data_IF_337157946103
#
_entry.id   IF_337157946103
#
_cell.length_a   1.000
_cell.length_b   1.000
_cell.length_c   1.000
_cell.angle_alpha   90.00
_cell.angle_beta   90.00
_cell.angle_gamma   90.00
#
_symmetry.space_group_name_H-M   'P 1'
#
loop_
_entity.id
_entity.type
_entity.pdbx_description
1 polymer ?
#
# COMPACT_ATOMS: atom_id res chain seq x y z
N UNK A 1 9.39 2.77 -14.21
CA UNK A 1 9.28 3.28 -15.34
C UNK A 1 11.14 3.96 -15.02
N UNK A 2 10.69 5.29 -14.17
CA UNK A 2 12.13 5.80 -13.87
C UNK A 2 12.96 4.78 -14.00
N UNK A 3 13.22 3.82 -12.72
CA UNK A 3 14.59 3.24 -12.41
C UNK A 3 14.44 1.77 -14.24
N UNK A 4 13.56 2.11 -14.73
CA UNK A 4 13.71 0.82 -15.85
C UNK A 4 14.91 1.56 -16.94
N UNK A 5 14.52 2.77 -17.04
CA UNK A 5 15.21 4.17 -17.84
C UNK A 5 16.76 3.84 -17.34
N UNK A 6 17.13 3.76 -15.69
CA UNK A 6 18.34 3.36 -15.48
C UNK A 6 18.89 1.82 -15.88
N UNK A 7 17.53 0.93 -16.13
CA UNK A 7 18.07 -0.49 -16.29
C UNK A 7 18.22 -1.50 -14.78
N UNK A 8 17.53 -2.26 -14.64
CA UNK A 8 17.03 -3.29 -13.84
C UNK A 8 18.02 -4.52 -14.20
N UNK A 9 19.16 -5.00 -13.17
CA UNK A 9 19.58 -6.16 -13.43
C UNK A 9 19.47 -7.21 -12.37
N UNK A 10 18.59 -6.69 -11.53
CA UNK A 10 18.54 -7.51 -10.35
C UNK A 10 17.09 -7.38 -9.59
N UNK A 11 16.58 -8.27 -9.37
CA UNK A 11 15.35 -8.08 -8.34
C UNK A 11 15.60 -7.84 -7.14
N UNK A 12 14.29 -7.44 -6.29
CA UNK A 12 14.90 -7.34 -4.59
C UNK A 12 15.13 -8.30 -3.71
N UNK A 13 14.64 -9.73 -4.58
CA UNK A 13 15.48 -10.97 -4.17
C UNK A 13 16.73 -11.33 -4.19
N UNK A 14 17.32 -10.27 -5.37
CA UNK A 14 18.71 -10.61 -5.72
C UNK A 14 19.07 -11.50 -6.85
N UNK A 15 17.74 -12.10 -7.62
CA UNK A 15 17.96 -12.88 -8.55
C UNK A 15 18.11 -12.48 -9.99
N UNK A 16 19.14 -12.64 -10.52
CA UNK A 16 19.08 -11.54 -12.42
C UNK A 16 17.76 -11.38 -12.89
N UNK A 17 17.43 -10.15 -13.08
CA UNK A 17 16.97 -9.75 -13.78
C UNK A 17 17.55 -8.61 -14.82
N UNK A 18 16.74 -8.37 -16.23
CA UNK A 18 17.32 -8.01 -17.29
C UNK A 18 15.62 -7.19 -17.74
N UNK A 19 15.70 -5.59 -17.27
CA UNK A 19 15.03 -4.42 -17.67
C UNK A 19 15.91 -3.47 -18.50
N UNK A 20 15.81 -3.31 -19.68
CA UNK A 20 16.48 -2.32 -19.93
C UNK A 20 15.70 -1.05 -20.46
N UNK A 21 15.72 0.33 -20.72
CA UNK A 21 15.61 1.22 -21.44
C UNK A 21 14.79 1.11 -22.86
N UNK A 22 15.35 0.25 -23.51
CA UNK A 22 15.10 -0.39 -24.84
C UNK A 22 13.93 -1.10 -24.92
N UNK A 23 14.14 -1.88 -23.67
CA UNK A 23 12.24 -2.83 -23.96
C UNK A 23 11.05 -2.53 -23.13
N UNK A 24 11.61 -0.73 -22.55
CA UNK A 24 10.25 -0.15 -22.01
C UNK A 24 10.33 1.48 -23.03
N UNK A 25 8.81 1.26 -23.39
CA UNK A 25 8.39 2.03 -24.65
C UNK A 25 8.13 3.37 -23.68
N UNK A 26 8.44 4.32 -24.00
CA UNK A 26 8.70 5.64 -23.39
C UNK A 26 6.75 6.05 -23.21
N UNK A 27 6.31 6.85 -22.30
CA UNK A 27 5.16 7.06 -21.41
C UNK A 27 4.67 8.34 -23.08
N UNK A 28 3.87 8.75 -23.09
CA UNK A 28 3.44 10.07 -23.43
C UNK A 28 3.08 11.10 -22.13
N UNK A 29 2.19 10.17 -21.08
CA UNK A 29 2.10 10.93 -19.81
C UNK A 29 1.57 9.56 -19.14
N UNK A 30 1.52 9.88 -17.34
CA UNK A 30 1.07 9.34 -16.76
C UNK A 30 -0.28 9.70 -15.78
N UNK A 31 -1.16 8.48 -15.45
CA UNK A 31 -2.19 8.66 -14.79
C UNK A 31 -2.36 7.97 -13.54
N UNK A 32 -2.53 8.54 -12.17
CA UNK A 32 -2.39 7.74 -11.27
C UNK A 32 -3.77 8.22 -10.73
N UNK A 33 -4.49 7.07 -10.58
CA UNK A 33 -6.41 6.87 -10.35
C UNK A 33 -6.38 5.93 -8.73
N UNK A 34 -6.93 6.84 -7.67
CA UNK A 34 -7.29 6.17 -6.33
C UNK A 34 -5.57 5.28 -5.91
N UNK A 35 -4.72 6.09 -6.26
CA UNK A 35 -3.50 5.29 -6.28
C UNK A 35 -2.40 4.99 -4.70
N UNK A 36 -2.42 4.23 -4.45
CA UNK A 36 -1.06 4.09 -3.23
C UNK A 36 -0.06 4.90 -3.44
N UNK A 37 0.76 5.22 -2.53
CA UNK A 37 2.22 5.71 -2.61
C UNK A 37 2.92 4.61 -2.71
N UNK A 38 2.86 3.57 -2.51
CA UNK A 38 3.33 2.28 -2.62
C UNK A 38 2.96 1.13 -1.77
N UNK A 39 3.21 -0.22 -2.23
CA UNK A 39 2.71 -0.94 -1.62
C UNK A 39 3.04 -1.29 -0.17
N UNK A 40 4.50 -1.53 -0.82
CA UNK A 40 5.21 -1.94 1.02
C UNK A 40 4.80 -0.65 2.25
N UNK A 41 4.62 0.59 1.81
CA UNK A 41 4.33 1.73 3.31
C UNK A 41 2.85 1.35 3.28
N UNK A 42 1.73 1.38 2.19
CA UNK A 42 0.42 1.08 2.63
C UNK A 42 0.55 -0.22 3.59
N UNK A 43 0.95 -1.58 3.20
CA UNK A 43 0.90 -2.47 3.85
C UNK A 43 1.71 -2.69 5.47
N UNK A 44 2.77 -1.73 5.53
CA UNK A 44 3.36 -1.83 6.66
C UNK A 44 2.32 -0.82 7.50
N UNK A 45 1.79 0.46 6.94
CA UNK A 45 0.33 0.80 8.02
C UNK A 45 -0.70 0.38 7.88
N UNK A 46 -1.00 -1.02 7.32
CA UNK A 46 -2.04 -2.05 7.63
C UNK A 46 -1.71 -3.29 8.37
N UNK A 47 -0.33 -3.64 8.43
CA UNK A 47 0.01 -4.86 9.41
C UNK A 47 -0.65 -4.93 10.45
N UNK A 48 -1.15 -5.93 11.04
CA UNK A 48 -1.21 -5.50 12.47
C UNK A 48 -0.23 -6.12 13.73
N UNK A 49 0.18 -5.24 14.70
CA UNK A 49 1.09 -5.08 15.25
C UNK A 49 0.99 -6.16 16.34
N UNK A 50 -0.01 -6.21 16.83
CA UNK A 50 -0.19 -6.96 18.20
C UNK A 50 0.14 -8.51 17.61
N UNK A 51 0.08 -8.78 16.40
CA UNK A 51 0.68 -10.21 16.57
C UNK A 51 2.07 -10.24 16.52
N UNK A 52 2.71 -10.96 17.35
CA UNK A 52 3.93 -11.23 18.04
C UNK A 52 5.26 -12.65 17.26
N UNK A 53 3.76 -13.15 17.10
CA UNK A 53 4.61 -13.73 16.44
C UNK A 53 3.88 -14.90 15.22
N UNK A 54 4.15 -15.29 14.05
CA UNK A 54 3.64 -15.18 12.90
C UNK A 54 2.89 -16.91 13.03
N UNK A 55 3.58 -18.10 13.61
CA UNK A 55 3.91 -19.12 14.23
C UNK A 55 2.47 -19.63 15.09
N UNK A 56 2.08 -18.31 15.60
CA UNK A 56 1.26 -18.68 16.82
C UNK A 56 0.01 -16.76 16.65
N UNK A 57 -0.44 -16.61 15.63
CA UNK A 57 -1.00 -15.32 14.70
C UNK A 57 -2.32 -14.91 15.78
N UNK A 58 -3.11 -16.32 16.71
CA UNK A 58 -3.78 -16.27 17.35
C UNK A 58 -3.75 -15.26 18.94
N UNK A 59 -2.17 -14.99 19.29
CA UNK A 59 -1.49 -15.19 20.43
C UNK A 59 -1.67 -13.65 19.82
N UNK A 60 -2.03 -12.36 20.58
CA UNK A 60 -2.32 -10.52 20.71
C UNK A 60 -1.35 -10.04 21.81
N UNK A 61 -0.65 -9.03 21.40
CA UNK A 61 -0.90 -8.02 22.23
C UNK A 61 -1.90 -7.58 22.45
N UNK A 62 -2.18 -7.41 23.92
CA UNK A 62 -3.74 -6.62 24.33
C UNK A 62 -3.78 -5.27 24.06
N UNK A 63 -2.29 -4.37 24.02
CA UNK A 63 -2.58 -3.07 24.25
C UNK A 63 -2.05 -2.45 22.46
N UNK A 64 -2.03 -3.59 21.35
CA UNK A 64 -1.76 -3.06 20.76
C UNK A 64 -2.70 -3.66 19.35
N UNK A 65 -3.88 -4.57 20.11
CA UNK A 65 -5.06 -5.11 19.50
C UNK A 65 -6.02 -3.80 19.03
N UNK A 66 -5.87 -3.60 17.88
CA UNK A 66 -7.08 -2.42 17.61
C UNK A 66 -8.28 -2.51 17.74
N UNK A 67 -8.77 -4.02 17.84
CA UNK A 67 -10.43 -5.09 17.84
C UNK A 67 -10.51 -5.75 18.66
N UNK A 68 -9.47 -5.41 19.58
CA UNK A 68 -10.33 -6.27 21.31
C UNK A 68 -10.96 -4.48 22.42
N UNK A 69 -11.94 -5.24 22.30
CA UNK A 69 -12.71 -4.13 23.12
C UNK A 69 -12.43 -3.69 24.33
N UNK A 70 -11.16 -4.56 24.84
CA UNK A 70 -10.27 -4.43 26.38
C UNK A 70 -8.94 -3.61 25.96
N UNK A 71 -8.53 -3.39 24.88
CA UNK A 71 -7.69 -2.70 25.08
C UNK A 71 -7.85 -1.17 25.43
N UNK A 72 -6.79 -0.31 26.22
CA UNK A 72 -6.95 0.41 27.03
C UNK A 72 -6.94 1.19 26.04
N UNK A 73 -6.40 1.39 25.03
CA UNK A 73 -5.76 2.30 23.68
C UNK A 73 -7.32 2.55 22.96
N UNK A 74 -8.55 3.08 23.18
CA UNK A 74 -9.57 3.40 22.01
C UNK A 74 -9.40 4.61 21.39
N UNK A 75 -10.22 4.55 20.31
CA UNK A 75 -10.54 5.67 19.98
C UNK A 75 -11.44 6.32 20.71
N UNK A 76 -10.99 8.25 20.20
CA UNK A 76 -10.12 8.56 19.82
C UNK A 76 -8.75 8.84 20.15
N UNK A 77 -7.34 8.20 19.43
CA UNK A 77 -6.44 7.39 19.86
C UNK A 77 -5.60 8.64 19.67
N UNK A 78 -4.40 8.37 20.43
CA UNK A 78 -3.77 9.32 21.36
C UNK A 78 -2.39 9.46 20.15
N UNK A 79 -1.51 10.19 20.18
CA UNK A 79 -0.78 11.06 19.43
C UNK A 79 0.87 9.70 19.93
N UNK A 80 0.76 9.48 21.25
CA UNK A 80 1.75 8.53 21.87
C UNK A 80 1.57 7.11 21.27
N UNK A 81 0.07 6.54 21.02
CA UNK A 81 -0.26 5.86 20.88
C UNK A 81 0.28 5.55 19.43
N UNK A 82 -0.49 6.20 18.51
CA UNK A 82 -0.63 6.49 16.93
C UNK A 82 1.32 6.03 16.65
N UNK A 83 2.66 6.49 17.34
CA UNK A 83 3.53 6.62 17.12
C UNK A 83 4.03 5.34 17.79
N UNK A 84 3.56 4.70 18.84
CA UNK A 84 3.95 3.30 19.22
C UNK A 84 3.62 2.53 18.37
N UNK A 85 2.12 2.54 17.80
CA UNK A 85 1.82 1.32 16.59
C UNK A 85 2.14 1.51 15.97
N UNK A 86 2.66 2.90 15.00
CA UNK A 86 3.47 2.62 13.68
C UNK A 86 4.67 1.94 13.62
N UNK A 87 5.52 2.18 15.36
CA UNK A 87 6.70 2.01 15.12
C UNK A 87 6.65 0.14 15.70
N UNK A 88 5.52 -0.38 16.16
CA UNK A 88 5.27 -1.55 15.91
C UNK A 88 4.93 -2.53 15.20
N UNK A 89 4.43 -1.67 13.88
CA UNK A 89 3.64 -2.38 12.69
C UNK A 89 4.99 -2.27 11.92
N UNK A 90 6.64 -1.41 11.86
CA UNK A 90 7.66 -1.52 11.17
C UNK A 90 8.43 -2.26 11.78
N UNK A 91 8.70 -2.61 12.69
CA UNK A 91 9.05 -3.59 13.87
C UNK A 91 8.80 -5.15 13.40
N UNK A 92 7.17 -5.50 13.12
CA UNK A 92 6.68 -6.32 12.70
C UNK A 92 6.97 -7.00 10.96
N UNK A 93 6.90 -6.28 10.24
CA UNK A 93 7.64 -5.89 9.27
C UNK A 93 9.16 -6.40 8.81
N UNK A 94 9.81 -5.87 9.07
CA UNK A 94 11.07 -5.99 9.37
C UNK A 94 11.38 -7.71 10.30
N UNK A 95 10.59 -8.18 11.17
CA UNK A 95 10.99 -9.80 11.79
C UNK A 95 10.19 -10.44 10.83
N UNK A 96 9.28 -10.60 10.00
CA UNK A 96 8.76 -10.98 8.53
C UNK A 96 9.94 -11.14 7.65
N UNK A 97 10.27 -9.55 7.06
CA UNK A 97 11.34 -10.01 6.16
C UNK A 97 12.34 -10.80 6.51
N UNK A 98 13.13 -10.84 7.85
CA UNK A 98 14.07 -11.49 8.19
C UNK A 98 14.14 -12.91 8.19
N UNK A 99 13.38 -12.99 8.55
CA UNK A 99 12.87 -14.71 8.12
C UNK A 99 12.43 -14.99 6.81
N UNK A 100 11.94 -13.90 5.97
CA UNK A 100 11.88 -14.22 4.84
C UNK A 100 12.98 -14.89 3.87
N UNK A 101 14.09 -13.61 4.42
CA UNK A 101 15.36 -13.69 3.71
C UNK A 101 16.91 -14.70 4.45
N UNK A 102 16.20 -15.29 5.55
CA UNK A 102 16.74 -16.59 6.10
C UNK A 102 16.30 -17.89 5.24
N UNK A 103 14.76 -17.73 5.46
CA UNK A 103 14.37 -18.96 4.38
C UNK A 103 14.81 -18.75 2.82
N UNK A 104 14.57 -17.69 2.44
CA UNK A 104 15.43 -17.60 1.23
C UNK A 104 17.03 -18.02 0.80
N UNK A 105 17.49 -17.33 1.39
CA UNK A 105 19.05 -18.61 1.47
C UNK A 105 18.91 -19.91 1.48
N UNK A 106 18.29 -20.39 2.53
CA UNK A 106 18.23 -21.79 2.13
C UNK A 106 17.52 -22.46 1.28
N UNK A 107 16.24 -21.67 0.46
CA UNK A 107 16.22 -22.15 -1.11
C UNK A 107 16.80 -22.10 -2.18
N UNK A 108 17.75 -21.20 -2.06
CA UNK A 108 18.62 -20.77 -2.92
C UNK A 108 20.00 -21.73 -2.67
N UNK A 109 20.66 -22.86 -1.54
CA UNK A 109 21.07 -23.48 -1.10
C UNK A 109 20.30 -24.56 -1.31
N UNK A 110 19.19 -24.72 -2.08
CA UNK A 110 18.82 -26.61 -2.14
C UNK A 110 19.08 -26.94 -3.43
N UNK A 111 18.54 -28.01 -3.85
CA UNK A 111 18.88 -28.86 -5.50
C UNK A 111 17.99 -27.65 -6.18
N UNK A 112 16.86 -27.43 -5.49
CA UNK A 112 16.28 -26.38 -6.83
C UNK A 112 16.07 -24.79 -6.45
N UNK A 113 17.16 -24.11 -6.61
CA UNK A 113 17.23 -22.77 -6.20
C UNK A 113 16.12 -21.75 -6.85
N UNK A 114 15.25 -22.03 -7.48
CA UNK A 114 14.76 -21.41 -8.75
C UNK A 114 12.94 -21.67 -8.02
N UNK A 115 12.73 -22.76 -6.68
CA UNK A 115 12.12 -23.20 -5.99
C UNK A 115 11.04 -21.75 -5.57
N UNK A 116 9.42 -21.48 -5.22
CA UNK A 116 8.90 -20.69 -4.34
C UNK A 116 8.78 -20.94 -3.14
N UNK A 117 8.74 -20.60 -2.09
CA UNK A 117 7.75 -21.05 -1.10
C UNK A 117 6.94 -20.06 -0.56
N UNK A 118 5.66 -20.45 -0.40
CA UNK A 118 4.39 -19.77 -0.07
C UNK A 118 4.27 -19.82 1.12
N UNK A 119 3.86 -18.61 1.82
CA UNK A 119 3.41 -18.21 3.40
C UNK A 119 2.22 -17.19 3.68
N UNK A 120 1.65 -17.16 4.51
CA UNK A 120 0.58 -16.88 5.18
C UNK A 120 0.72 -15.50 5.86
N UNK A 121 0.60 -14.16 6.07
CA UNK A 121 0.28 -13.35 6.32
C UNK A 121 -0.61 -12.65 7.09
N UNK A 122 -0.65 -13.17 8.57
CA UNK A 122 -2.15 -13.12 9.60
C UNK A 122 -2.01 -11.37 9.91
N UNK A 123 -3.49 -10.92 9.72
CA UNK A 123 -3.63 -9.48 10.58
C UNK A 123 -2.98 -8.51 9.40
N UNK A 124 -3.89 -8.09 8.54
CA UNK A 124 -2.97 -7.30 7.17
C UNK A 124 -4.07 -6.41 7.13
N UNK A 125 -4.89 -6.04 8.17
CA UNK A 125 -6.26 -4.78 7.88
C UNK A 125 -6.53 -4.15 9.07
N UNK A 126 -5.19 -3.51 10.25
CA UNK A 126 -5.42 -2.72 11.13
C UNK A 126 -4.86 -1.30 10.91
N UNK A 127 -5.31 -0.59 10.12
CA UNK A 127 -5.63 1.05 9.83
C UNK A 127 -6.39 1.47 11.26
N UNK A 128 -5.77 2.39 12.17
CA UNK A 128 -6.42 3.00 13.21
C UNK A 128 -7.15 4.25 12.69
N UNK A 129 -6.62 4.55 11.31
CA UNK A 129 -7.80 5.37 10.37
C UNK A 129 -9.04 4.95 10.17
N UNK A 130 -9.32 3.64 10.26
CA UNK A 130 -10.48 3.49 9.93
C UNK A 130 -11.66 3.22 10.79
N UNK A 131 -11.07 3.04 12.33
CA UNK A 131 -11.70 3.22 13.99
C UNK A 131 -11.80 4.49 13.88
N UNK A 132 -10.93 5.18 13.77
CA UNK A 132 -10.79 6.88 14.49
C UNK A 132 -10.80 7.78 13.22
N UNK A 133 -12.30 8.44 12.69
CA UNK A 133 -12.51 9.31 12.64
C UNK A 133 -11.65 10.82 12.15
N UNK A 134 -10.91 10.98 13.02
CA UNK A 134 -10.55 12.22 13.56
C UNK A 134 -9.21 12.68 13.19
N UNK A 135 -8.56 10.92 12.45
CA UNK A 135 -7.61 10.65 12.18
C UNK A 135 -8.01 10.69 10.63
N UNK A 136 -6.79 12.16 9.66
CA UNK A 136 -7.71 12.46 8.69
C UNK A 136 -8.89 12.50 8.27
N UNK A 137 -9.59 13.53 8.71
CA UNK A 137 -10.69 13.66 8.31
C UNK A 137 -11.26 13.76 6.98
N UNK A 138 -11.95 12.76 6.67
CA UNK A 138 -12.86 12.73 4.86
C UNK A 138 -14.16 12.65 5.07
N UNK A 139 -14.25 12.34 3.57
CA UNK A 139 -15.72 11.80 3.30
C UNK A 139 -15.83 10.34 4.02
N UNK A 140 -15.42 9.97 4.13
CA UNK A 140 -15.34 8.70 4.37
C UNK A 140 -15.97 7.36 5.16
N UNK A 141 -16.64 6.64 5.69
CA UNK A 141 -17.37 6.12 6.78
C UNK A 141 -16.93 5.82 7.46
N UNK A 142 -16.85 6.20 8.61
CA UNK A 142 -16.13 5.29 10.16
C UNK A 142 -16.08 3.75 10.40
N UNK A 143 -15.70 3.12 10.74
CA UNK A 143 -15.55 1.71 11.14
C UNK A 143 -15.98 0.84 10.08
N UNK A 144 -15.09 1.29 8.61
CA UNK A 144 -14.82 0.63 7.33
C UNK A 144 -13.90 0.55 6.69
N UNK A 145 -13.35 -0.43 6.53
CA UNK A 145 -12.58 -0.34 5.06
C UNK A 145 -13.17 -0.72 3.66
N UNK A 146 -11.72 -0.73 2.52
CA UNK A 146 -12.58 -1.07 1.40
C UNK A 146 -13.17 -2.46 1.11
N UNK A 147 -12.42 -3.19 2.22
CA UNK A 147 -13.58 -4.52 1.93
C UNK A 147 -14.76 -4.82 2.96
N UNK A 148 -14.70 -3.75 3.92
CA UNK A 148 -15.96 -3.76 4.35
C UNK A 148 -15.81 -3.97 6.28
N UNK A 149 -16.21 -4.37 7.13
CA UNK A 149 -15.52 -4.52 8.39
C UNK A 149 -14.37 -4.72 8.73
N UNK A 150 -13.41 -3.56 9.73
CA UNK A 150 -12.09 -4.11 9.39
C UNK A 150 -11.36 -5.24 9.78
N UNK A 151 -12.27 -5.36 11.52
CA UNK A 151 -12.15 -6.89 12.29
C UNK A 151 -12.08 -7.70 11.41
N UNK A 152 -13.18 -8.01 10.81
CA UNK A 152 -13.63 -9.17 9.39
C UNK A 152 -12.94 -9.83 8.23
N UNK A 153 -11.83 -8.70 8.23
CA UNK A 153 -11.19 -8.57 7.26
C UNK A 153 -9.81 -8.97 7.37
N UNK A 154 -9.46 -8.53 9.14
CA UNK A 154 -8.41 -8.27 9.70
C UNK A 154 -8.13 -9.81 9.95
N UNK A 155 -8.75 -10.58 10.51
CA UNK A 155 -9.16 -11.87 10.99
C UNK A 155 -9.38 -13.02 10.01
N UNK A 156 -10.09 -12.44 8.95
CA UNK A 156 -10.42 -13.26 7.67
C UNK A 156 -8.94 -14.04 6.78
N UNK A 157 -9.58 -14.31 5.61
CA UNK A 157 -8.26 -15.23 4.69
C UNK A 157 -7.99 -14.30 3.57
N UNK A 158 -8.77 -13.26 3.28
CA UNK A 158 -8.72 -12.13 2.25
C UNK A 158 -7.66 -10.92 2.95
N UNK A 159 -7.30 -10.63 2.57
CA UNK A 159 -6.19 -9.07 2.72
C UNK A 159 -5.29 -9.10 1.67
N UNK A 160 -4.51 -7.39 1.99
CA UNK A 160 -3.45 -7.39 1.47
C UNK A 160 -2.32 -7.70 1.73
N UNK A 161 -1.71 -8.62 0.68
CA UNK A 161 -0.22 -9.40 0.97
C UNK A 161 -0.60 -11.04 1.91
N UNK A 162 -1.87 -11.14 2.35
CA UNK A 162 -2.64 -12.31 2.74
C UNK A 162 -1.75 -13.61 2.50
N UNK A 163 -1.53 -13.56 1.58
CA UNK A 163 -0.63 -14.81 1.07
C UNK A 163 0.83 -14.15 0.10
N UNK A 164 1.79 -14.85 0.50
CA UNK A 164 2.71 -14.31 -0.52
C UNK A 164 4.07 -15.71 -0.49
N UNK A 165 4.75 -15.21 -1.60
CA UNK A 165 6.06 -15.95 -1.77
C UNK A 165 7.34 -15.34 -1.28
N UNK A 166 8.53 -15.89 -1.17
CA UNK A 166 9.62 -15.27 -0.34
C UNK A 166 9.82 -14.53 -1.43
N UNK A 167 10.05 -14.43 -2.72
CA UNK A 167 9.94 -13.55 -3.57
C UNK A 167 9.06 -12.38 -3.93
N UNK A 168 7.95 -12.36 -3.37
CA UNK A 168 6.89 -11.47 -3.71
C UNK A 168 6.61 -10.56 -2.75
N UNK A 169 6.95 -11.18 -1.83
CA UNK A 169 7.41 -10.28 -0.23
C UNK A 169 8.46 -9.49 -0.26
N UNK A 170 9.45 -9.81 -0.91
CA UNK A 170 10.77 -8.65 -0.94
C UNK A 170 10.53 -7.31 -2.03
N UNK A 171 9.59 -8.63 -2.79
CA UNK A 171 9.51 -7.06 -3.84
C UNK A 171 8.38 -6.04 -3.82
N UNK A 172 7.31 -6.18 -3.00
CA UNK A 172 6.26 -5.73 -2.81
C UNK A 172 6.14 -5.34 -1.40
N UNK A 173 6.42 -5.76 -0.35
CA UNK A 173 6.17 -5.84 1.08
C UNK A 173 6.72 -5.12 2.09
N UNK A 174 7.77 -5.87 1.51
CA UNK A 174 9.05 -5.43 2.62
C UNK A 174 9.06 -3.90 2.39
N UNK A 175 9.11 -3.32 3.91
CA UNK A 175 9.60 -1.72 3.91
C UNK A 175 10.77 -1.59 3.73
N UNK A 176 11.97 -2.14 3.52
CA UNK A 176 13.54 -2.13 3.22
C UNK A 176 13.82 -2.54 2.06
N UNK A 177 13.53 -3.21 1.27
CA UNK A 177 13.78 -3.82 -0.23
C UNK A 177 12.98 -3.74 -1.30
N UNK A 178 11.61 -3.07 -1.04
CA UNK A 178 10.58 -3.01 -1.97
C UNK A 178 10.69 -1.94 -2.75
N UNK A 179 11.20 -1.93 -4.26
CA UNK A 179 11.63 -0.78 -4.64
C UNK A 179 10.21 -0.10 -5.52
N UNK A 180 9.08 -0.07 -5.71
CA UNK A 180 7.98 0.66 -5.89
C UNK A 180 7.75 1.32 -5.26
N UNK A 181 8.29 2.88 -5.39
CA UNK A 181 8.02 3.90 -4.65
C UNK A 181 7.41 4.90 -5.52
N UNK A 182 6.08 5.03 -5.41
CA UNK A 182 5.97 6.24 -6.16
C UNK A 182 6.46 7.65 -5.90
N UNK A 183 6.51 7.76 -4.63
CA UNK A 183 7.14 8.88 -4.05
C UNK A 183 8.66 9.70 -4.60
N UNK A 184 9.82 8.47 -4.38
CA UNK A 184 10.82 8.52 -5.18
C UNK A 184 10.84 8.38 -6.51
N UNK A 185 9.72 7.40 -7.18
CA UNK A 185 9.95 7.33 -8.71
C UNK A 185 8.92 9.29 -9.02
N UNK A 186 7.88 9.39 -8.43
CA UNK A 186 7.58 10.82 -8.90
C UNK A 186 8.56 11.69 -9.47
N UNK A 187 9.20 11.76 -8.68
CA UNK A 187 10.71 13.13 -8.44
C UNK A 187 11.22 12.90 -9.79
N UNK A 188 11.58 12.29 -10.61
CA UNK A 188 12.11 11.57 -11.57
C UNK A 188 11.13 11.86 -12.87
N UNK A 189 10.07 11.84 -13.12
CA UNK A 189 9.03 12.05 -13.94
C UNK A 189 9.42 13.31 -14.51
N UNK A 190 9.26 13.42 -15.80
CA UNK A 190 9.20 14.19 -16.97
C UNK A 190 8.24 14.51 -17.79
N UNK A 191 7.39 13.58 -17.87
CA UNK A 191 6.19 13.69 -19.09
C UNK A 191 4.65 14.03 -18.10
N UNK A 192 3.94 14.58 -18.85
CA UNK A 192 2.36 15.20 -18.46
C UNK A 192 2.08 14.03 -17.11
N UNK A 193 1.55 14.43 -16.22
CA UNK A 193 1.04 13.49 -14.78
C UNK A 193 -0.20 13.87 -14.74
N UNK A 194 -1.47 13.43 -14.42
CA UNK A 194 -2.58 13.49 -13.67
C UNK A 194 -2.42 12.39 -12.80
N UNK A 195 -3.45 13.17 -11.69
CA UNK A 195 -3.44 12.17 -10.01
C UNK A 195 -4.57 12.67 -9.74
N UNK A 196 -5.67 11.71 -9.10
CA UNK A 196 -6.98 11.29 -9.57
C UNK A 196 -7.16 11.15 -7.91
N UNK A 197 -7.69 11.31 -6.78
CA UNK A 197 -8.01 11.03 -5.74
C UNK A 197 -9.33 10.78 -5.34
N UNK A 198 -9.89 10.62 -4.53
CA UNK A 198 -11.14 10.32 -3.49
C UNK A 198 -11.63 10.48 -2.83
N UNK A 199 -12.39 11.77 -2.38
CA UNK A 199 -12.23 12.24 -0.87
C UNK A 199 -12.86 10.83 0.37
N UNK A 200 -13.77 10.19 -0.33
CA UNK A 200 -14.38 9.34 0.85
C UNK A 200 -13.43 7.54 0.52
N UNK A 201 -12.70 7.98 -0.26
CA UNK A 201 -11.37 6.54 -0.41
C UNK A 201 -10.97 5.94 1.28
N UNK A 202 -11.35 5.16 1.05
CA UNK A 202 -11.00 4.33 2.84
C UNK A 202 -9.22 3.42 2.68
N UNK A 203 -9.31 2.99 1.47
CA UNK A 203 -8.34 2.72 1.02
C UNK A 203 -7.00 3.64 0.79
N UNK A 204 -6.81 4.47 -0.34
CA UNK A 204 -6.32 4.81 -0.66
C UNK A 204 -6.47 6.56 -0.52
N UNK A 205 -6.45 7.07 0.84
CA UNK A 205 -6.92 7.99 1.70
C UNK A 205 -6.52 9.24 0.95
N UNK A 206 -7.46 10.32 1.30
CA UNK A 206 -6.86 11.92 -0.11
C UNK A 206 -5.33 12.65 0.76
N UNK A 207 -4.93 11.91 1.46
CA UNK A 207 -3.24 12.38 1.82
C UNK A 207 -2.17 11.39 0.89
N UNK A 208 -2.80 10.14 0.30
CA UNK A 208 -1.64 9.71 -0.31
C UNK A 208 -1.57 10.20 -1.60
N UNK A 209 -3.18 10.70 -2.52
CA UNK A 209 -3.26 11.37 -3.55
C UNK A 209 -2.80 12.68 -3.73
N UNK A 210 -2.08 13.69 -2.70
CA UNK A 210 -1.54 14.97 -1.67
C UNK A 210 -0.24 14.31 -2.40
N UNK A 211 0.11 13.39 -1.32
CA UNK A 211 1.90 12.86 -1.48
C UNK A 211 2.18 12.84 -2.61
N UNK A 212 1.20 11.71 -3.44
CA UNK A 212 1.90 11.31 -5.06
C UNK A 212 1.73 12.62 -5.57
N UNK A 213 1.02 13.31 -5.79
CA UNK A 213 1.10 14.72 -6.73
C UNK A 213 2.31 15.68 -6.58
N UNK A 214 2.22 15.96 -4.75
CA UNK A 214 3.23 16.69 -4.29
C UNK A 214 4.85 16.37 -4.70
N UNK A 215 4.94 14.71 -5.09
CA UNK A 215 6.53 14.02 -4.92
C UNK A 215 6.50 13.96 -6.54
N UNK A 216 5.89 14.48 -7.88
CA UNK A 216 5.50 15.19 -9.11
C UNK A 216 7.09 15.93 -9.58
N UNK A 217 8.06 15.30 -9.57
CA UNK A 217 9.06 16.90 -9.68
C UNK A 217 9.25 18.05 -11.33
N UNK A 218 7.75 17.67 -11.80
CA UNK A 218 7.93 18.63 -13.15
C UNK A 218 6.74 19.39 -12.60
N UNK A 219 6.15 20.80 -13.37
CA UNK A 219 5.35 21.62 -13.57
C UNK A 219 4.04 21.20 -14.23
N UNK A 220 4.57 20.09 -15.09
CA UNK A 220 2.95 19.75 -15.82
C UNK A 220 2.43 18.77 -15.32
N UNK A 221 1.87 19.08 -14.27
CA UNK A 221 1.27 17.74 -13.30
C UNK A 221 -0.08 18.69 -12.68
N UNK A 222 -1.18 17.69 -12.86
CA UNK A 222 -2.47 17.92 -12.63
C UNK A 222 -3.50 17.11 -11.75
N UNK A 223 -4.15 17.95 -10.74
CA UNK A 223 -4.28 17.33 -9.72
C UNK A 223 -5.99 17.34 -9.39
N UNK A 224 -6.84 16.17 -9.26
CA UNK A 224 -8.25 16.25 -9.18
C UNK A 224 -9.23 15.50 -7.89
N UNK A 225 -9.65 15.94 -7.14
CA UNK A 225 -10.46 15.30 -6.36
C UNK A 225 -11.56 15.03 -6.58
N UNK A 226 -12.28 13.65 -6.67
CA UNK A 226 -13.90 13.52 -6.71
C UNK A 226 -14.47 13.09 -5.76
N UNK A 227 -15.77 14.49 -5.08
CA UNK A 227 -15.60 14.25 -3.95
C UNK A 227 -16.57 13.45 -3.68
N UNK A 228 -16.81 12.79 -2.33
CA UNK A 228 -17.90 11.63 -2.05
C UNK A 228 -17.19 10.47 -2.62
N UNK A 229 -16.71 10.30 -3.19
CA UNK A 229 -16.35 9.06 -4.02
C UNK A 229 -15.69 8.21 -3.21
N UNK A 230 -15.75 6.32 -3.44
CA UNK A 230 -15.16 5.96 -2.72
C UNK A 230 -14.04 4.76 -3.38
N UNK A 231 -12.99 4.07 -2.88
CA UNK A 231 -12.38 3.40 -3.50
C UNK A 231 -12.78 2.92 -4.84
N UNK A 232 -13.37 2.24 -5.12
CA UNK A 232 -14.11 1.25 -6.28
C UNK A 232 -15.38 2.20 -6.79
N UNK A 233 -15.76 3.24 -6.77
CA UNK A 233 -16.67 3.95 -7.02
C UNK A 233 -17.73 3.49 -6.98
N UNK A 234 -17.85 3.00 -5.78
CA UNK A 234 -19.06 2.11 -5.15
C UNK A 234 -20.00 2.94 -4.17
N UNK A 235 -21.38 2.59 -4.35
CA UNK A 235 -22.82 3.40 -3.59
C UNK A 235 -23.51 3.97 -4.44
N UNK A 236 -24.37 4.59 -3.96
CA UNK A 236 -25.31 5.23 -4.66
C UNK A 236 -25.21 6.28 -5.88
N UNK A 237 -24.33 7.08 -5.75
CA UNK A 237 -23.63 8.07 -6.40
C UNK A 237 -22.29 7.26 -7.35
N UNK A 238 -21.97 6.24 -7.07
CA UNK A 238 -20.75 5.45 -7.59
C UNK A 238 -20.67 6.01 -9.45
N UNK A 239 -21.76 5.38 -10.23
CA UNK A 239 -21.59 5.50 -11.60
C UNK A 239 -21.40 7.20 -12.13
N UNK A 240 -22.11 8.21 -11.16
CA UNK A 240 -21.76 9.69 -11.25
C UNK A 240 -20.50 10.24 -11.21
N UNK A 241 -20.02 9.77 -10.25
CA UNK A 241 -18.12 9.68 -9.39
C UNK A 241 -17.66 9.19 -10.76
N UNK A 242 -17.86 7.90 -11.35
CA UNK A 242 -16.69 7.09 -11.99
C UNK A 242 -17.18 7.83 -13.66
N UNK A 243 -17.84 8.79 -13.78
CA UNK A 243 -18.30 9.50 -15.24
C UNK A 243 -17.43 10.43 -15.01
N UNK A 244 -17.50 10.86 -13.50
CA UNK A 244 -16.45 12.27 -13.72
C UNK A 244 -15.11 12.19 -14.12
N UNK A 245 -14.54 10.94 -12.98
CA UNK A 245 -13.14 10.83 -13.10
C UNK A 245 -13.17 10.09 -14.38
N UNK A 246 -13.93 9.81 -15.30
CA UNK A 246 -13.31 9.04 -16.86
C UNK A 246 -13.64 10.77 -17.72
N UNK A 247 -14.61 11.41 -17.99
CA UNK A 247 -14.18 12.83 -18.11
C UNK A 247 -12.80 13.82 -17.60
N UNK A 248 -12.38 13.36 -16.41
CA UNK A 248 -11.04 14.04 -16.31
C UNK A 248 -9.79 13.77 -17.02
N UNK A 249 -9.96 12.08 -16.83
CA UNK A 249 -9.56 11.58 -17.55
C UNK A 249 -9.41 11.60 -19.56
N UNK A 250 -10.27 11.74 -19.99
CA UNK A 250 -10.41 11.85 -21.37
C UNK A 250 -9.98 13.75 -21.79
N UNK A 251 -9.86 14.13 -20.85
CA UNK A 251 -9.74 15.85 -21.21
C UNK A 251 -8.13 15.90 -21.01
N UNK A 252 -7.30 15.26 -20.23
CA UNK A 252 -5.61 15.05 -19.55
C UNK A 252 -5.63 14.28 -21.70
N UNK A 253 -5.90 13.10 -21.93
CA UNK A 253 -5.48 12.52 -23.00
C UNK A 253 -5.60 13.40 -23.87
N UNK A 254 -6.36 14.37 -24.15
CA UNK A 254 -6.64 14.92 -25.66
C UNK A 254 -5.59 16.13 -25.34
N UNK A 255 -4.79 16.11 -24.71
CA UNK A 255 -3.71 17.46 -24.11
C UNK A 255 -2.51 16.94 -24.55
N UNK A 256 -2.47 15.20 -24.69
CA UNK A 256 -0.97 14.48 -24.56
C UNK A 256 -0.69 14.32 -26.21
#
# INVERSE_FOLDING_TARGET
LAEAGAGISKTAAGDPYNVSADRMPAANGIMMLAAHVSRHRIFTEWIDPSILDESTPDIRDPELNLYDPANPNQPPYSTAFLTTFAAAQVARNRRITAWVKEKLLSVKASENPNSEFAFTVHGTMADPRWLDSTIEPSDRAPGTCYLGDPKTVNDGPVGLARFCTLRSWLSQWSIDDARCDAISSGAQFSIPSLVIGNTADDACTPSHTTRLFDAIGHENKQLYMVKGATHYYAGPNGRAHLKEASGIIGEFMKGL
#
